data_IF_078785728158
#
_entry.id   IF_078785728158
#
_cell.length_a   1.000
_cell.length_b   1.000
_cell.length_c   1.000
_cell.angle_alpha   90.00
_cell.angle_beta   90.00
_cell.angle_gamma   90.00
#
_symmetry.space_group_name_H-M   'P 1'
#
loop_
_entity.id
_entity.type
_entity.pdbx_description
1 polymer ?
#
# COMPACT_ATOMS: atom_id res chain seq x y z
N UNK A 1 10.30 -7.52 -56.75
CA UNK A 1 10.99 -8.54 -55.78
C UNK A 1 10.46 -7.82 -54.51
N UNK A 2 9.57 -8.23 -53.96
CA UNK A 2 8.93 -7.80 -52.14
C UNK A 2 9.70 -8.71 -51.41
N UNK A 3 10.54 -7.99 -50.81
CA UNK A 3 10.78 -8.68 -49.60
C UNK A 3 9.80 -8.84 -48.12
N UNK A 4 9.42 -9.85 -47.96
CA UNK A 4 8.75 -9.97 -47.25
C UNK A 4 8.90 -10.16 -46.03
N UNK A 5 8.14 -8.86 -44.72
CA UNK A 5 8.68 -9.19 -43.54
C UNK A 5 8.17 -10.45 -42.71
N UNK A 6 8.81 -11.06 -41.86
CA UNK A 6 8.68 -12.31 -41.70
C UNK A 6 8.12 -11.90 -40.21
N UNK A 7 6.75 -12.11 -40.18
CA UNK A 7 5.45 -11.82 -39.10
C UNK A 7 5.75 -12.40 -37.65
N UNK A 8 6.77 -13.51 -37.66
CA UNK A 8 7.08 -14.30 -36.22
C UNK A 8 8.16 -13.10 -35.41
N UNK A 9 7.55 -12.08 -34.15
CA UNK A 9 8.34 -11.56 -33.52
C UNK A 9 8.98 -13.00 -32.54
N UNK A 10 9.84 -13.20 -32.52
CA UNK A 10 10.56 -14.12 -31.85
C UNK A 10 10.34 -13.81 -30.13
N UNK A 11 9.13 -14.45 -29.57
CA UNK A 11 9.46 -14.53 -28.01
C UNK A 11 10.08 -15.15 -27.60
N UNK A 12 11.28 -14.14 -26.79
CA UNK A 12 12.69 -14.69 -26.44
C UNK A 12 12.45 -15.87 -25.19
N UNK A 13 11.18 -15.71 -24.47
CA UNK A 13 10.81 -16.57 -23.19
C UNK A 13 9.35 -17.20 -23.30
N UNK A 14 9.09 -17.83 -22.50
CA UNK A 14 7.95 -18.25 -22.02
C UNK A 14 7.90 -18.82 -19.70
N UNK A 15 6.38 -18.66 -19.62
CA UNK A 15 6.28 -18.74 -18.50
C UNK A 15 4.87 -18.99 -18.09
N UNK A 16 4.43 -19.68 -17.21
CA UNK A 16 2.75 -20.41 -16.77
C UNK A 16 2.26 -19.05 -15.80
N UNK A 17 3.08 -18.07 -15.67
CA UNK A 17 2.50 -17.33 -14.67
C UNK A 17 3.11 -16.25 -14.74
N UNK A 18 3.32 -14.62 -15.05
CA UNK A 18 3.81 -13.09 -15.37
C UNK A 18 3.57 -12.78 -14.28
N UNK A 19 4.41 -12.00 -13.66
CA UNK A 19 3.52 -10.77 -12.22
C UNK A 19 4.41 -9.63 -12.42
N UNK A 20 3.72 -8.75 -13.33
CA UNK A 20 4.46 -8.16 -13.56
C UNK A 20 4.30 -6.17 -12.19
N UNK A 21 5.86 -6.15 -11.99
CA UNK A 21 5.99 -5.29 -10.83
C UNK A 21 6.65 -5.93 -9.41
N UNK A 22 7.84 -5.90 -9.11
CA UNK A 22 8.54 -6.40 -8.13
C UNK A 22 8.32 -5.49 -6.86
N UNK A 23 7.13 -4.76 -6.68
CA UNK A 23 6.56 -4.04 -5.35
C UNK A 23 6.44 -4.84 -4.24
N UNK A 24 5.80 -4.42 -3.01
CA UNK A 24 5.24 -5.24 -2.49
C UNK A 24 4.07 -6.49 -2.50
N UNK A 25 3.19 -5.60 -3.76
CA UNK A 25 1.94 -6.56 -4.07
C UNK A 25 2.55 -8.07 -4.99
N UNK A 26 3.92 -7.44 -5.87
CA UNK A 26 3.98 -8.80 -6.50
C UNK A 26 4.91 -9.78 -6.08
N UNK A 27 5.58 -9.53 -4.93
CA UNK A 27 6.29 -10.14 -4.03
C UNK A 27 5.88 -11.33 -3.56
N UNK A 28 4.57 -10.26 -2.55
CA UNK A 28 3.54 -10.87 -2.24
C UNK A 28 3.05 -12.55 -3.05
N UNK A 29 2.54 -11.42 -4.17
CA UNK A 29 1.71 -12.88 -4.90
C UNK A 29 3.02 -13.61 -5.15
N UNK A 30 3.84 -14.11 -5.86
CA UNK A 30 5.22 -14.72 -5.80
C UNK A 30 5.43 -15.30 -4.58
N UNK A 31 5.21 -15.09 -3.75
CA UNK A 31 5.46 -15.68 -2.43
C UNK A 31 3.95 -16.68 -1.87
N UNK A 32 3.28 -16.32 -2.32
CA UNK A 32 1.61 -16.81 -2.07
C UNK A 32 1.88 -17.49 -3.22
N UNK A 33 2.35 -17.86 -4.29
CA UNK A 33 2.07 -18.86 -5.48
C UNK A 33 2.69 -20.13 -5.18
N UNK A 34 4.34 -19.61 -4.76
CA UNK A 34 5.02 -20.08 -4.39
C UNK A 34 5.11 -21.48 -2.96
N UNK A 35 4.12 -20.85 -1.94
CA UNK A 35 3.92 -21.73 -1.18
C UNK A 35 2.40 -22.63 -1.17
N UNK A 36 0.99 -22.36 -2.40
CA UNK A 36 0.86 -23.21 -3.14
C UNK A 36 1.49 -24.08 -4.05
N UNK A 37 2.85 -24.12 -4.51
CA UNK A 37 3.33 -24.70 -5.15
C UNK A 37 3.62 -24.76 -6.68
N UNK A 38 3.06 -23.44 -7.36
CA UNK A 38 2.76 -22.55 -8.51
C UNK A 38 4.02 -21.81 -8.69
N UNK A 39 4.69 -22.16 -9.40
CA UNK A 39 6.00 -21.21 -10.10
C UNK A 39 5.21 -19.75 -11.09
N UNK A 40 6.15 -18.88 -10.54
CA UNK A 40 5.74 -17.61 -11.27
C UNK A 40 6.99 -16.90 -11.56
N UNK A 41 6.91 -15.84 -12.46
CA UNK A 41 8.31 -15.09 -12.90
C UNK A 41 7.95 -13.55 -12.88
N UNK A 42 8.31 -12.57 -12.20
CA UNK A 42 8.41 -11.28 -11.41
C UNK A 42 9.15 -10.57 -12.21
N UNK A 43 8.53 -9.55 -12.75
CA UNK A 43 9.26 -8.69 -14.02
C UNK A 43 9.52 -7.11 -13.54
N UNK A 44 10.00 -6.66 -13.05
CA UNK A 44 10.61 -5.63 -12.85
C UNK A 44 10.96 -4.37 -13.32
N UNK A 45 10.55 -3.31 -13.33
CA UNK A 45 11.58 -2.30 -14.12
C UNK A 45 12.25 -1.44 -13.43
N UNK A 46 12.19 -1.81 -12.45
CA UNK A 46 13.68 -0.93 -11.68
C UNK A 46 14.81 -1.86 -11.69
N UNK A 47 16.30 -1.62 -11.61
CA UNK A 47 16.87 -2.23 -11.67
C UNK A 47 17.96 -2.89 -10.63
N UNK A 48 17.40 -2.43 -9.70
CA UNK A 48 17.24 -3.06 -8.34
C UNK A 48 16.05 -3.32 -7.50
N UNK A 49 15.97 -4.34 -6.50
CA UNK A 49 14.74 -3.99 -5.64
C UNK A 49 14.97 -3.20 -4.59
N UNK A 50 14.55 -2.28 -4.11
CA UNK A 50 14.38 -1.17 -3.09
C UNK A 50 13.68 -0.05 -3.34
N UNK A 51 13.71 1.06 -2.30
CA UNK A 51 13.01 2.01 -2.38
C UNK A 51 12.96 2.87 -1.31
N UNK A 52 13.53 3.97 -1.53
CA UNK A 52 14.25 5.71 -0.80
C UNK A 52 13.45 5.41 0.24
N UNK A 53 13.90 5.33 1.80
CA UNK A 53 12.91 6.00 2.38
C UNK A 53 11.54 6.10 3.14
N UNK A 54 11.07 4.76 2.53
CA UNK A 54 9.29 4.63 2.89
C UNK A 54 9.59 3.78 4.28
N UNK A 55 8.51 4.15 5.22
CA UNK A 55 7.71 3.41 6.36
C UNK A 55 6.76 2.52 5.45
N UNK A 56 5.95 1.40 5.60
CA UNK A 56 4.83 0.94 6.01
C UNK A 56 4.07 0.35 7.21
N UNK A 57 3.19 0.60 7.36
CA UNK A 57 1.94 0.18 8.51
C UNK A 57 1.61 -1.30 7.73
N UNK A 58 1.65 -2.24 8.92
CA UNK A 58 1.23 -3.57 8.30
C UNK A 58 0.05 -4.17 9.48
N UNK A 59 -1.20 -3.75 9.32
CA UNK A 59 -2.07 -4.66 10.22
C UNK A 59 -2.47 -6.22 10.64
N UNK A 60 -2.99 -6.25 11.40
CA UNK A 60 -3.09 -7.70 11.90
C UNK A 60 -3.78 -8.47 10.67
N UNK A 61 -4.81 -8.22 10.09
CA UNK A 61 -5.08 -8.89 8.99
C UNK A 61 -4.00 -9.50 8.02
N UNK A 62 -3.67 -8.17 8.00
CA UNK A 62 -2.19 -8.29 6.64
C UNK A 62 -0.90 -9.26 7.28
N UNK A 63 -0.93 -9.01 8.48
CA UNK A 63 -0.16 -9.65 9.32
C UNK A 63 -0.15 -11.35 9.01
N UNK A 64 -1.29 -12.02 9.36
CA UNK A 64 -1.94 -13.29 8.90
C UNK A 64 -1.73 -13.43 7.36
N UNK A 65 -1.94 -12.85 6.74
CA UNK A 65 -1.81 -13.24 5.16
C UNK A 65 -0.34 -13.55 4.59
N UNK A 66 0.53 -12.26 5.72
CA UNK A 66 2.14 -12.72 5.53
C UNK A 66 2.41 -14.17 6.13
N UNK A 67 1.93 -14.09 7.33
CA UNK A 67 2.35 -15.47 8.07
C UNK A 67 2.34 -16.84 7.49
N UNK A 68 0.78 -16.93 6.64
CA UNK A 68 0.64 -17.53 5.76
C UNK A 68 0.86 -18.06 4.41
N UNK A 69 2.05 -17.12 4.28
CA UNK A 69 3.03 -17.51 3.21
C UNK A 69 4.09 -17.62 3.48
N UNK A 70 4.39 -17.98 5.20
CA UNK A 70 5.77 -18.72 5.53
C UNK A 70 6.67 -16.86 5.84
N UNK A 71 5.94 -16.30 5.93
CA UNK A 71 6.97 -14.85 6.39
C UNK A 71 6.80 -14.56 7.92
N UNK A 72 6.19 -15.57 8.76
CA UNK A 72 6.09 -14.80 10.09
C UNK A 72 7.41 -14.23 11.14
N UNK A 73 8.22 -15.29 10.70
CA UNK A 73 9.35 -15.31 11.90
C UNK A 73 10.62 -14.04 10.95
N UNK A 74 10.07 -13.90 9.81
CA UNK A 74 11.12 -13.09 8.83
C UNK A 74 10.86 -11.72 9.17
N UNK A 75 9.04 -11.44 9.10
CA UNK A 75 8.86 -10.26 9.62
C UNK A 75 8.84 -9.99 10.73
N UNK A 76 8.39 -10.52 11.92
CA UNK A 76 8.87 -10.60 13.48
C UNK A 76 10.32 -9.70 13.49
N UNK A 77 11.25 -10.05 12.67
CA UNK A 77 12.79 -9.96 13.34
C UNK A 77 13.24 -8.59 12.62
N UNK A 78 12.58 -8.22 11.46
CA UNK A 78 12.62 -6.59 10.94
C UNK A 78 11.73 -5.34 11.45
N UNK A 79 10.02 -5.94 11.89
CA UNK A 79 9.75 -5.12 12.49
C UNK A 79 9.29 -3.84 13.47
N UNK A 80 8.90 -3.21 13.81
CA UNK A 80 8.61 -2.35 14.76
C UNK A 80 7.16 -2.58 15.50
N UNK A 81 7.29 -3.02 16.56
CA UNK A 81 5.86 -3.69 17.17
C UNK A 81 5.31 -2.01 17.20
N UNK A 82 4.15 -1.58 17.29
CA UNK A 82 3.23 -0.42 16.79
C UNK A 82 2.44 -0.53 18.43
N UNK A 83 2.76 0.50 19.91
CA UNK A 83 1.88 0.28 20.86
C UNK A 83 0.65 1.09 20.71
N UNK A 84 0.38 2.05 19.67
CA UNK A 84 -0.38 3.10 19.47
C UNK A 84 -0.36 3.85 19.16
N UNK A 85 -1.54 4.77 18.51
CA UNK A 85 -1.22 6.18 18.05
C UNK A 85 -1.37 6.95 18.74
N UNK A 86 -1.01 7.99 19.53
CA UNK A 86 -1.56 8.95 20.32
C UNK A 86 -1.86 10.37 19.67
N UNK A 87 -3.15 10.81 19.16
CA UNK A 87 -3.45 11.86 18.56
C UNK A 87 -3.55 12.98 19.30
N UNK A 88 -2.79 14.55 18.99
CA UNK A 88 -2.99 15.51 19.55
C UNK A 88 -3.95 16.51 18.63
N UNK A 89 -3.87 17.50 19.26
CA UNK A 89 -4.53 19.02 18.25
C UNK A 89 -2.86 19.66 17.92
N UNK A 90 -2.94 19.77 16.69
CA UNK A 90 -1.60 20.13 16.14
C UNK A 90 -1.15 21.55 16.62
N UNK A 91 -1.93 22.82 17.14
CA UNK A 91 -1.56 24.08 17.25
C UNK A 91 -1.49 24.12 19.01
N UNK A 92 -2.29 23.59 19.75
CA UNK A 92 -2.49 23.19 21.39
C UNK A 92 -1.79 22.39 22.15
N UNK A 93 -1.47 20.81 21.25
CA UNK A 93 -0.98 19.83 21.85
C UNK A 93 -1.61 19.20 22.64
N UNK A 94 -2.98 19.36 22.88
CA UNK A 94 -3.98 18.53 23.64
C UNK A 94 -4.34 17.75 23.47
N UNK A 95 -4.37 16.53 24.06
CA UNK A 95 -4.86 15.14 23.69
C UNK A 95 -5.98 15.02 23.27
N UNK A 96 -6.81 14.14 22.17
CA UNK A 96 -7.57 13.89 21.44
C UNK A 96 -7.86 12.38 21.76
N UNK A 97 -7.28 11.82 21.49
CA UNK A 97 -7.51 9.82 20.88
C UNK A 97 -6.09 9.07 21.80
N UNK A 98 -6.49 7.92 21.94
CA UNK A 98 -5.15 6.94 21.58
C UNK A 98 -5.69 5.90 22.11
N UNK A 99 -5.55 5.21 20.09
CA UNK A 99 -5.67 3.50 19.29
C UNK A 99 -4.50 2.72 19.82
N UNK A 100 -5.32 2.49 20.84
CA UNK A 100 -4.36 1.41 21.86
C UNK A 100 -4.32 0.03 21.02
N UNK A 101 -2.65 -0.51 20.51
CA UNK A 101 -2.42 -1.58 20.15
C UNK A 101 -1.78 -2.68 20.10
N UNK A 102 -1.57 -2.42 21.91
CA UNK A 102 -0.89 -3.62 22.45
C UNK A 102 -2.06 -4.71 22.13
N UNK A 103 -2.82 -4.50 22.36
CA UNK A 103 -4.13 -5.96 22.59
C UNK A 103 -4.02 -6.22 21.17
N UNK A 104 -3.70 -5.88 20.29
CA UNK A 104 -4.67 -6.18 18.75
C UNK A 104 -4.23 -7.49 18.71
N UNK A 105 -2.80 -8.15 19.06
CA UNK A 105 -2.52 -9.58 19.02
C UNK A 105 -3.52 -10.62 19.81
N UNK A 106 -4.17 -10.18 21.14
CA UNK A 106 -5.10 -10.76 21.77
C UNK A 106 -6.28 -10.85 20.99
N UNK A 107 -6.48 -9.40 20.51
CA UNK A 107 -7.94 -9.20 20.27
C UNK A 107 -8.15 -9.39 18.93
N UNK A 108 -7.45 -9.88 17.90
CA UNK A 108 -7.36 -9.55 16.15
C UNK A 108 -6.46 -11.27 15.63
N UNK A 109 -5.39 -11.39 16.68
CA UNK A 109 -4.62 -12.72 16.45
C UNK A 109 -3.55 -12.82 15.61
N UNK A 110 -3.51 -11.08 15.66
CA UNK A 110 -1.59 -10.75 14.72
C UNK A 110 -1.22 -9.34 15.67
N UNK A 111 -0.21 -9.15 15.41
CA UNK A 111 0.06 -7.60 16.16
C UNK A 111 -0.31 -6.69 14.79
N UNK A 112 -0.17 -5.18 15.08
CA UNK A 112 -0.16 -4.36 14.01
C UNK A 112 1.90 -3.89 13.91
N UNK A 113 2.58 -4.14 12.96
CA UNK A 113 3.62 -3.59 12.89
C UNK A 113 3.94 -2.40 12.25
N UNK A 114 4.88 -1.82 11.81
CA UNK A 114 5.73 -0.80 11.64
C UNK A 114 7.01 -1.18 10.50
N UNK A 115 7.57 -0.90 9.30
CA UNK A 115 8.25 -1.09 8.78
C UNK A 115 9.04 -0.38 8.35
N UNK A 116 9.95 -0.48 8.16
CA UNK A 116 11.20 0.22 6.99
C UNK A 116 11.04 -0.63 5.40
N UNK A 117 10.44 0.06 4.70
CA UNK A 117 9.78 -0.46 3.38
C UNK A 117 10.59 -1.39 2.66
N UNK A 118 12.12 -0.85 2.55
CA UNK A 118 13.02 -2.00 1.85
C UNK A 118 13.05 -3.46 2.58
N UNK A 119 13.32 -3.29 3.96
CA UNK A 119 13.30 -4.44 4.89
C UNK A 119 12.22 -5.40 4.48
N UNK A 120 10.92 -4.94 4.71
CA UNK A 120 9.83 -5.68 4.10
C UNK A 120 9.97 -6.12 2.45
N UNK A 121 10.53 -5.36 1.87
CA UNK A 121 10.67 -6.00 0.20
C UNK A 121 11.75 -6.87 -0.01
N UNK A 122 12.55 -6.77 0.84
CA UNK A 122 13.68 -8.23 1.04
C UNK A 122 13.08 -9.63 1.87
N UNK A 123 12.54 -9.03 3.17
CA UNK A 123 11.59 -10.07 3.39
C UNK A 123 10.93 -10.88 2.30
N UNK A 124 10.22 -10.22 1.66
CA UNK A 124 9.45 -10.77 0.76
C UNK A 124 10.09 -11.82 -0.68
N UNK A 125 11.36 -11.01 -1.42
CA UNK A 125 11.86 -11.37 -1.94
C UNK A 125 13.02 -12.90 -1.80
N UNK A 126 13.33 -12.76 -0.48
CA UNK A 126 13.80 -13.80 0.16
C UNK A 126 12.89 -15.13 0.37
N UNK A 127 13.98 -16.11 -0.04
CA UNK A 127 13.21 -17.30 -0.58
C UNK A 127 12.74 -17.92 -1.80
N UNK A 128 12.58 -16.53 -2.63
CA UNK A 128 11.80 -17.05 -3.76
C UNK A 128 13.51 -17.61 -4.67
N UNK A 129 12.95 -18.01 -6.20
CA UNK A 129 13.75 -19.21 -6.76
C UNK A 129 15.04 -18.22 -7.08
N UNK A 130 16.01 -18.73 -6.97
CA UNK A 130 17.12 -17.95 -8.20
C UNK A 130 16.80 -18.11 -9.32
N UNK A 131 16.42 -16.40 -10.19
CA UNK A 131 16.06 -16.01 -10.90
C UNK A 131 14.39 -15.97 -11.47
N UNK A 132 13.41 -16.21 -10.62
CA UNK A 132 12.30 -15.65 -10.51
C UNK A 132 11.93 -14.28 -10.65
N UNK A 133 13.24 -14.04 -10.65
CA UNK A 133 12.66 -11.86 -10.20
C UNK A 133 13.66 -11.64 -11.16
N UNK A 134 13.07 -10.72 -12.50
CA UNK A 134 13.86 -10.58 -13.89
C UNK A 134 13.54 -8.53 -13.52
N UNK A 135 14.84 -7.64 -13.14
CA UNK A 135 15.15 -6.50 -12.73
C UNK A 135 15.36 -5.83 -14.24
N UNK A 136 14.97 -5.03 -14.30
CA UNK A 136 15.36 -3.84 -15.76
C UNK A 136 13.70 -4.31 -16.93
N UNK A 137 13.20 -4.59 -16.68
CA UNK A 137 12.02 -5.46 -17.59
C UNK A 137 10.43 -4.45 -17.08
N UNK A 138 11.02 -2.97 -17.86
CA UNK A 138 9.59 -2.03 -17.58
C UNK A 138 8.87 -2.65 -18.79
N UNK A 139 7.53 -2.93 -18.47
CA UNK A 139 6.55 -3.43 -19.58
C UNK A 139 6.37 -2.22 -20.47
N UNK A 140 6.09 -2.21 -21.77
CA UNK A 140 5.59 -1.00 -22.83
C UNK A 140 4.68 -1.67 -23.31
N UNK A 141 4.14 -2.91 -23.52
CA UNK A 141 2.87 -3.04 -24.05
C UNK A 141 2.47 -4.63 -23.92
N UNK A 142 1.42 -4.91 -24.39
CA UNK A 142 1.20 -6.16 -24.01
C UNK A 142 0.21 -6.84 -25.13
N UNK A 143 -0.18 -7.99 -25.63
CA UNK A 143 -0.32 -8.23 -26.73
C UNK A 143 -1.31 -10.29 -26.73
N UNK A 144 -3.05 -9.92 -26.39
CA UNK A 144 -3.45 -11.06 -25.73
C UNK A 144 -3.55 -11.68 -27.31
N UNK A 145 -3.06 -13.11 -26.73
CA UNK A 145 -3.85 -14.11 -27.36
C UNK A 145 -4.34 -14.78 -27.33
N UNK A 146 -5.41 -16.04 -28.00
CA UNK A 146 -6.73 -17.19 -27.39
C UNK A 146 -6.05 -18.28 -25.72
N UNK A 147 -4.70 -18.34 -26.09
CA UNK A 147 -4.55 -19.14 -24.88
C UNK A 147 -2.69 -18.21 -23.94
N UNK A 148 -2.16 -17.70 -24.59
CA UNK A 148 -1.30 -16.58 -23.50
C UNK A 148 -1.57 -14.67 -23.78
N UNK A 149 -0.76 -14.23 -23.25
CA UNK A 149 -0.40 -13.14 -23.08
C UNK A 149 0.97 -12.53 -23.43
N UNK A 150 1.71 -11.94 -24.52
CA UNK A 150 2.74 -11.28 -24.91
C UNK A 150 2.84 -10.09 -24.24
N UNK A 151 3.77 -9.84 -23.32
CA UNK A 151 4.57 -9.05 -22.62
C UNK A 151 5.86 -8.50 -23.21
N UNK A 152 6.02 -7.12 -23.87
CA UNK A 152 6.98 -6.74 -24.51
C UNK A 152 7.67 -5.89 -23.17
N UNK A 153 8.48 -5.96 -23.36
CA UNK A 153 9.28 -5.06 -22.18
C UNK A 153 10.91 -3.86 -23.16
N UNK A 154 10.49 -2.75 -21.90
CA UNK A 154 11.33 -1.32 -22.94
C UNK A 154 12.70 -2.03 -23.08
N UNK A 155 13.42 -2.80 -22.85
CA UNK A 155 14.71 -3.76 -22.89
C UNK A 155 14.39 -4.60 -24.15
N UNK A 156 13.85 -4.64 -25.03
CA UNK A 156 13.72 -5.50 -25.98
C UNK A 156 13.14 -7.31 -26.01
N UNK A 157 13.23 -7.23 -24.66
CA UNK A 157 12.59 -8.88 -24.56
C UNK A 157 11.10 -9.06 -24.43
N UNK A 158 10.60 -10.21 -25.00
CA UNK A 158 9.14 -10.45 -25.36
C UNK A 158 9.10 -11.83 -24.11
N UNK A 159 7.83 -11.77 -23.60
CA UNK A 159 7.39 -12.99 -22.98
C UNK A 159 6.13 -13.60 -23.31
N UNK A 160 6.00 -14.53 -23.18
CA UNK A 160 4.42 -15.12 -23.17
C UNK A 160 3.86 -15.82 -22.04
N UNK A 161 2.84 -15.68 -21.79
CA UNK A 161 2.20 -16.04 -20.29
C UNK A 161 1.32 -16.31 -20.06
N UNK A 162 0.97 -17.55 -19.79
CA UNK A 162 -0.42 -18.36 -19.67
C UNK A 162 -1.42 -16.81 -18.66
N UNK A 163 -0.92 -16.51 -17.77
CA UNK A 163 -1.44 -15.79 -16.76
C UNK A 163 -0.53 -14.74 -16.70
N UNK A 164 -1.21 -13.63 -16.24
CA UNK A 164 -0.61 -12.75 -16.07
C UNK A 164 -1.39 -11.75 -14.94
N UNK A 165 -0.54 -10.97 -13.89
CA UNK A 165 -0.93 -10.76 -12.69
C UNK A 165 -0.49 -9.90 -12.59
N UNK A 166 -0.93 -8.16 -12.67
CA UNK A 166 -0.80 -7.03 -13.26
C UNK A 166 -0.37 -6.43 -11.41
N UNK A 167 0.36 -6.23 -11.00
CA UNK A 167 0.68 -5.55 -9.99
C UNK A 167 2.06 -4.18 -9.83
N UNK A 168 1.98 -3.47 -11.11
CA UNK A 168 3.05 -2.41 -12.09
C UNK A 168 1.96 -1.09 -10.98
N UNK A 169 1.62 -0.90 -10.05
CA UNK A 169 1.06 -0.13 -9.27
C UNK A 169 0.15 1.16 -9.67
N UNK A 170 0.10 2.14 -9.19
CA UNK A 170 -0.97 3.01 -9.58
C UNK A 170 -0.91 3.32 -11.03
N UNK A 171 -0.18 3.74 -11.96
CA UNK A 171 0.11 3.98 -13.30
C UNK A 171 0.30 2.69 -13.98
N UNK A 172 -0.43 1.76 -13.52
CA UNK A 172 -0.40 0.42 -14.33
C UNK A 172 -0.28 0.51 -15.81
N UNK A 173 0.50 -0.09 -16.63
CA UNK A 173 0.47 -0.35 -17.83
C UNK A 173 -0.11 -1.63 -18.37
N UNK A 174 -0.62 -2.00 -17.68
CA UNK A 174 -1.48 -3.48 -17.77
C UNK A 174 -2.79 -2.69 -17.86
N UNK A 175 -3.07 -2.14 -16.34
CA UNK A 175 -4.52 -1.30 -16.75
C UNK A 175 -5.05 -0.42 -17.71
N UNK A 176 -3.98 0.24 -18.50
CA UNK A 176 -4.50 1.03 -19.28
C UNK A 176 -4.60 0.29 -20.45
N UNK A 177 -3.83 -0.59 -20.81
CA UNK A 177 -3.53 -1.68 -21.99
C UNK A 177 -5.43 -2.26 -21.89
N UNK A 178 -5.93 -2.51 -20.78
CA UNK A 178 -7.56 -3.68 -20.68
C UNK A 178 -8.08 -2.49 -20.65
N UNK A 179 -8.37 -1.09 -20.48
CA UNK A 179 -9.40 -0.36 -20.40
C UNK A 179 -9.28 0.91 -20.73
N UNK A 180 -7.86 1.35 -21.06
CA UNK A 180 -7.39 2.67 -21.98
C UNK A 180 -7.41 3.37 -21.10
N UNK A 181 -7.78 4.85 -21.42
CA UNK A 181 -6.98 5.83 -20.33
C UNK A 181 -7.71 6.16 -19.26
N UNK A 182 -7.68 5.13 -18.20
CA UNK A 182 -8.12 5.32 -16.71
C UNK A 182 -7.20 5.61 -15.73
N UNK A 183 -6.53 7.04 -16.09
CA UNK A 183 -6.05 7.87 -15.08
C UNK A 183 -6.56 8.17 -13.84
N UNK A 184 -5.37 7.71 -13.01
CA UNK A 184 -6.04 8.35 -11.28
C UNK A 184 -6.28 9.94 -11.51
N UNK A 185 -6.84 10.31 -10.48
CA UNK A 185 -7.26 11.71 -10.13
C UNK A 185 -6.45 12.13 -9.06
N UNK A 186 -6.39 13.56 -9.25
CA UNK A 186 -5.87 14.20 -8.50
C UNK A 186 -6.81 14.52 -7.38
N UNK A 187 -6.82 14.42 -6.19
CA UNK A 187 -7.61 14.37 -4.50
C UNK A 187 -7.54 15.64 -4.27
N UNK A 188 -6.47 16.61 -4.84
CA UNK A 188 -6.49 18.04 -4.20
C UNK A 188 -6.21 18.53 -3.17
N UNK A 189 -4.77 16.83 -2.82
CA UNK A 189 -3.98 16.78 -1.17
C UNK A 189 -2.59 16.62 -1.19
N UNK A 190 -1.53 16.38 -1.15
CA UNK A 190 -0.11 16.35 -0.88
C UNK A 190 0.07 15.79 -0.01
N UNK A 191 1.60 15.41 -0.04
CA UNK A 191 2.30 14.84 1.33
C UNK A 191 3.63 15.02 0.98
N UNK A 192 4.19 15.23 2.47
CA UNK A 192 5.01 15.58 2.92
C UNK A 192 6.09 14.15 3.35
N UNK A 193 7.05 13.82 2.92
CA UNK A 193 8.16 12.48 3.82
C UNK A 193 9.22 13.24 4.28
N UNK A 194 9.82 12.38 5.24
CA UNK A 194 10.93 12.74 5.99
C UNK A 194 11.47 11.51 6.68
N UNK A 195 13.04 11.34 6.60
CA UNK A 195 13.60 10.42 7.93
C UNK A 195 14.08 11.50 8.82
N UNK A 196 14.29 11.02 9.90
CA UNK A 196 15.11 11.55 10.90
C UNK A 196 15.88 10.41 11.56
N UNK A 197 17.11 10.85 11.88
CA UNK A 197 17.96 9.63 12.37
C UNK A 197 17.16 9.46 14.14
N UNK A 198 16.74 8.52 14.47
CA UNK A 198 16.47 8.56 15.93
C UNK A 198 16.66 8.85 17.11
N UNK A 199 18.08 8.37 16.96
CA UNK A 199 18.96 9.16 18.51
C UNK A 199 18.76 10.64 17.98
N UNK A 200 18.86 11.84 17.42
CA UNK A 200 18.29 12.92 17.13
C UNK A 200 17.43 13.59 17.97
N UNK A 201 16.07 12.64 17.39
CA UNK A 201 14.51 13.23 17.99
C UNK A 201 14.39 12.84 19.60
N UNK A 202 14.32 14.66 20.18
CA UNK A 202 14.65 13.99 21.73
C UNK A 202 13.19 13.19 22.23
N UNK A 203 13.16 12.30 23.55
CA UNK A 203 12.30 11.35 23.52
C UNK A 203 11.11 11.97 23.76
N UNK A 204 11.02 13.13 24.79
CA UNK A 204 9.50 13.74 24.87
C UNK A 204 8.98 14.06 24.05
N UNK A 205 9.45 14.45 22.44
CA UNK A 205 8.67 14.76 21.33
C UNK A 205 7.64 13.28 20.86
N UNK A 206 7.98 12.60 20.83
CA UNK A 206 7.21 11.13 20.72
C UNK A 206 7.09 10.33 21.51
N UNK A 207 6.81 11.27 23.25
CA UNK A 207 6.61 10.00 24.36
C UNK A 207 4.46 10.68 24.05
N UNK A 208 3.65 9.42 24.63
CA UNK A 208 4.52 8.19 25.63
C UNK A 208 5.01 6.87 24.57
N UNK A 209 4.09 7.24 23.07
CA UNK A 209 4.36 5.48 22.74
C UNK A 209 5.70 5.48 21.54
N UNK A 210 6.08 6.99 21.95
CA UNK A 210 6.50 6.62 20.04
C UNK A 210 6.38 6.76 18.92
N UNK A 211 4.98 6.94 18.42
CA UNK A 211 4.20 6.83 17.47
C UNK A 211 3.36 7.97 17.81
N UNK A 212 3.05 9.14 16.88
CA UNK A 212 2.45 10.43 17.86
C UNK A 212 1.69 11.34 16.25
N UNK A 213 0.18 11.30 16.30
CA UNK A 213 -0.24 11.99 15.32
C UNK A 213 -0.73 13.20 15.91
N UNK A 214 -0.72 14.69 14.56
CA UNK A 214 -1.03 15.88 14.93
C UNK A 214 -1.82 16.09 13.81
N UNK A 215 -3.26 16.44 14.44
CA UNK A 215 -3.99 16.98 13.41
C UNK A 215 -4.60 18.61 13.26
N UNK A 216 -5.42 19.12 12.45
CA UNK A 216 -5.25 20.51 12.45
C UNK A 216 -6.29 20.89 10.98
N UNK A 217 -6.52 22.53 11.25
CA UNK A 217 -7.34 22.55 10.00
C UNK A 217 -6.56 22.05 8.90
N UNK A 218 -7.14 21.29 7.90
CA UNK A 218 -6.88 20.91 6.24
C UNK A 218 -5.14 20.08 5.92
N UNK A 219 -4.69 19.60 7.62
CA UNK A 219 -3.36 19.09 7.32
C UNK A 219 -3.15 17.92 8.86
N UNK A 220 -2.47 17.04 8.56
CA UNK A 220 -1.71 16.51 9.83
C UNK A 220 -0.61 15.79 9.41
N UNK A 221 0.05 15.41 10.82
CA UNK A 221 1.07 15.14 10.54
C UNK A 221 1.40 13.43 11.49
N UNK A 222 1.79 12.42 10.83
CA UNK A 222 2.37 11.21 11.74
C UNK A 222 3.85 11.23 11.68
N UNK A 223 4.01 10.96 12.97
CA UNK A 223 5.85 10.71 13.18
C UNK A 223 5.91 9.24 14.34
N UNK A 224 6.90 8.09 13.97
CA UNK A 224 7.00 7.38 14.74
C UNK A 224 8.14 6.81 14.60
N UNK A 225 8.79 6.12 14.92
CA UNK A 225 10.22 5.03 14.94
C UNK A 225 9.84 3.60 14.24
N UNK A 226 10.81 3.80 13.77
CA UNK A 226 11.26 1.98 12.54
C UNK A 226 12.50 1.69 13.15
N UNK A 227 12.81 0.73 12.48
CA UNK A 227 14.33 -0.26 12.60
C UNK A 227 14.59 -0.37 13.98
N UNK A 228 14.02 -0.21 15.13
CA UNK A 228 13.89 -0.81 16.45
C UNK A 228 14.62 0.82 17.05
N UNK A 229 13.52 2.22 16.59
CA UNK A 229 14.08 3.16 17.21
C UNK A 229 15.12 4.24 16.33
N UNK A 230 16.02 3.57 15.56
CA UNK A 230 16.68 4.08 15.24
C UNK A 230 16.21 5.26 14.18
N UNK A 231 15.49 5.31 13.48
CA UNK A 231 14.85 5.54 12.55
C UNK A 231 13.59 6.24 12.89
N UNK A 232 13.40 7.97 12.48
CA UNK A 232 11.79 8.53 12.48
C UNK A 232 11.21 8.54 11.26
N UNK A 233 10.51 8.15 10.95
CA UNK A 233 9.55 8.04 10.21
C UNK A 233 8.89 9.55 10.16
N UNK A 234 8.52 10.60 9.09
CA UNK A 234 7.53 11.90 9.56
C UNK A 234 6.42 11.41 7.79
N UNK A 235 5.27 11.53 8.15
CA UNK A 235 4.26 11.65 6.69
C UNK A 235 3.19 12.80 7.32
N UNK A 236 3.01 13.76 6.64
CA UNK A 236 2.32 14.45 6.05
C UNK A 236 1.11 14.49 5.65
N UNK A 237 0.43 14.96 5.51
CA UNK A 237 -0.91 15.36 4.20
C UNK A 237 -1.28 16.30 4.49
N UNK A 238 -1.63 17.19 3.34
CA UNK A 238 -2.12 18.52 3.42
C UNK A 238 -3.27 18.60 2.53
N UNK A 239 -4.17 19.93 2.45
CA UNK A 239 -5.02 20.03 1.62
C UNK A 239 -4.24 20.57 0.65
N UNK A 240 -4.60 20.99 -0.60
CA UNK A 240 -3.60 21.96 -1.45
C UNK A 240 -4.43 22.14 -3.05
N UNK A 241 -4.64 23.59 -3.31
CA UNK A 241 -5.12 23.75 -4.26
C UNK A 241 -4.48 23.69 -5.19
N UNK A 242 -2.73 23.63 -5.27
CA UNK A 242 -1.73 23.85 -6.32
C UNK A 242 -1.79 22.46 -6.82
N UNK A 243 -1.27 22.30 -7.91
CA UNK A 243 -1.10 21.05 -8.71
C UNK A 243 -0.01 20.66 -7.96
N UNK A 244 0.64 19.24 -7.52
CA UNK A 244 1.67 18.57 -7.15
C UNK A 244 1.55 17.48 -8.22
N UNK A 245 3.65 17.29 -8.55
CA UNK A 245 3.37 16.11 -9.69
C UNK A 245 3.13 14.65 -8.78
N UNK A 246 2.43 13.86 -9.72
CA UNK A 246 2.52 12.42 -8.69
C UNK A 246 4.25 12.00 -8.38
N UNK A 247 4.69 11.54 -7.62
CA UNK A 247 5.94 11.07 -7.51
C UNK A 247 6.29 10.32 -6.24
N UNK A 248 7.45 9.78 -5.78
CA UNK A 248 7.80 9.07 -4.37
C UNK A 248 9.16 9.98 -3.84
N UNK A 249 9.55 10.87 -4.95
CA UNK A 249 10.54 10.78 -4.76
C UNK A 249 11.18 12.63 -5.60
N UNK A 250 10.49 13.05 -5.40
CA UNK A 250 10.62 14.42 -5.67
C UNK A 250 11.34 15.05 -4.70
N UNK A 251 11.98 15.66 -4.51
CA UNK A 251 12.66 16.92 -3.49
C UNK A 251 11.93 17.99 -3.29
N UNK A 252 11.57 17.78 -2.16
CA UNK A 252 10.98 18.77 -1.20
C UNK A 252 11.88 19.84 -0.72
N UNK A 253 11.42 21.28 -0.49
CA UNK A 253 11.84 22.16 0.53
C UNK A 253 11.79 21.98 1.79
N UNK A 254 11.96 21.31 2.92
CA UNK A 254 11.71 21.57 4.45
C UNK A 254 11.55 22.95 5.29
N UNK A 255 11.41 23.75 4.13
CA UNK A 255 10.76 25.33 4.90
C UNK A 255 9.63 25.91 3.99
N UNK A 256 9.27 24.92 2.96
CA UNK A 256 7.72 24.72 2.60
C UNK A 256 7.37 24.29 3.33
N UNK A 257 7.50 22.74 3.54
CA UNK A 257 7.33 21.77 4.24
C UNK A 257 6.42 22.21 5.88
N UNK A 258 7.85 23.08 6.79
CA UNK A 258 7.15 23.94 7.88
C UNK A 258 6.14 24.93 7.62
N UNK A 259 5.72 25.22 6.83
CA UNK A 259 4.78 26.58 6.51
C UNK A 259 3.74 25.95 6.53
N UNK A 260 3.50 24.71 6.27
CA UNK A 260 2.32 23.82 6.30
C UNK A 260 1.31 23.79 7.64
N UNK A 261 1.92 23.82 8.49
CA UNK A 261 2.12 24.01 10.09
C UNK A 261 2.00 25.29 10.51
N UNK A 262 1.28 25.79 10.45
CA UNK A 262 1.20 27.25 10.96
C UNK A 262 1.08 27.30 12.62
N UNK A 263 1.47 27.93 13.65
CA UNK A 263 1.77 28.13 14.93
C UNK A 263 1.66 26.67 15.26
N UNK A 264 2.85 25.81 15.31
CA UNK A 264 2.44 24.76 15.92
C UNK A 264 2.99 24.36 17.22
N UNK A 265 2.22 23.61 18.23
CA UNK A 265 2.85 23.06 19.64
C UNK A 265 4.35 22.68 19.56
N UNK A 266 4.67 23.16 20.92
CA UNK A 266 6.11 22.97 20.84
C UNK A 266 6.59 21.64 20.59
N UNK A 267 6.33 20.13 20.50
CA UNK A 267 6.80 19.68 20.21
C UNK A 267 6.90 18.67 18.80
N UNK A 268 5.71 19.37 17.88
CA UNK A 268 5.97 19.37 16.32
C UNK A 268 6.61 20.21 16.29
N UNK A 269 7.02 21.64 17.04
CA UNK A 269 7.68 22.17 16.00
C UNK A 269 9.09 21.97 15.88
N UNK A 270 9.72 21.35 17.32
CA UNK A 270 10.42 20.71 17.81
C UNK A 270 10.92 19.64 16.68
N UNK A 271 9.99 18.94 16.44
CA UNK A 271 10.37 17.70 15.52
C UNK A 271 10.35 18.04 14.24
N UNK A 272 9.45 19.08 13.50
CA UNK A 272 9.72 20.03 12.40
C UNK A 272 11.33 21.05 11.94
N UNK A 273 11.78 21.16 13.29
CA UNK A 273 13.27 21.73 13.04
C UNK A 273 14.05 20.91 12.94
N UNK A 274 14.20 19.73 12.80
CA UNK A 274 15.20 18.80 12.99
C UNK A 274 14.81 18.23 11.48
N UNK A 275 13.64 18.46 10.63
CA UNK A 275 13.52 18.08 8.66
C UNK A 275 14.52 18.87 8.48
N UNK A 276 16.24 18.51 7.64
CA UNK A 276 16.90 18.90 6.86
C UNK A 276 16.31 18.70 5.68
N UNK A 277 15.75 17.46 4.95
CA UNK A 277 15.40 16.80 4.02
C UNK A 277 14.28 16.49 3.88
N UNK A 278 13.83 16.27 2.91
CA UNK A 278 12.47 16.03 2.42
C UNK A 278 12.15 14.99 1.40
N UNK A 279 11.23 14.74 0.83
CA UNK A 279 9.95 14.43 -0.34
C UNK A 279 9.06 14.82 -0.46
N UNK A 280 8.30 15.11 -1.41
CA UNK A 280 6.76 15.55 -1.47
C UNK A 280 5.86 15.09 -2.87
N UNK A 281 5.39 15.22 -3.02
CA UNK A 281 4.06 14.05 -4.23
C UNK A 281 2.53 14.52 -3.62
N UNK A 282 1.97 14.85 -5.02
CA UNK A 282 0.55 15.03 -4.94
C UNK A 282 0.01 13.19 -4.33
N UNK A 283 -1.22 13.12 -3.84
CA UNK A 283 -1.77 12.29 -3.58
C UNK A 283 -3.30 11.87 -4.91
N UNK A 284 -2.95 10.58 -5.52
CA UNK A 284 -3.59 10.43 -6.46
C UNK A 284 -4.34 9.05 -6.15
N UNK A 285 -5.74 9.18 -6.38
CA UNK A 285 -7.13 7.94 -6.35
C UNK A 285 -8.02 7.43 -6.94
N UNK A 286 -8.19 5.99 -7.39
CA UNK A 286 -9.05 5.35 -8.70
C UNK A 286 -10.35 5.95 -7.85
N UNK A 287 -11.45 6.38 -8.74
CA UNK A 287 -12.69 5.94 -8.43
C UNK A 287 -12.79 4.13 -8.07
N UNK A 288 -14.24 3.82 -7.20
CA UNK A 288 -14.41 2.86 -6.97
C UNK A 288 -14.81 1.76 -8.07
N UNK A 289 -13.93 0.83 -8.85
CA UNK A 289 -14.44 0.45 -10.15
C UNK A 289 -14.31 -1.31 -9.57
N UNK A 290 -14.86 -1.60 -10.63
CA UNK A 290 -15.00 -3.34 -11.04
C UNK A 290 -14.16 -3.83 -11.50
N UNK A 291 -13.52 -3.38 -12.47
CA UNK A 291 -12.44 -3.62 -13.80
C UNK A 291 -11.21 -3.95 -12.87
N UNK A 292 -11.02 -4.86 -12.75
CA UNK A 292 -9.85 -5.54 -11.48
C UNK A 292 -9.07 -6.66 -12.87
N UNK A 293 -9.60 -6.86 -13.73
CA UNK A 293 -8.63 -8.38 -15.09
C UNK A 293 -10.18 -8.37 -15.93
N UNK A 294 -9.44 -9.13 -17.01
CA UNK A 294 -10.42 -9.52 -17.67
C UNK A 294 -9.31 -10.66 -18.71
N UNK A 295 -10.31 -12.13 -18.81
CA UNK A 295 -9.74 -13.07 -19.47
C UNK A 295 -8.86 -13.79 -18.12
N UNK A 296 -7.28 -13.95 -18.69
CA UNK A 296 -6.18 -14.42 -18.20
C UNK A 296 -5.51 -13.18 -17.57
N UNK A 297 -6.03 -12.07 -17.09
CA UNK A 297 -5.26 -11.21 -17.07
C UNK A 297 -6.09 -10.46 -15.62
N UNK A 298 -5.47 -10.14 -14.30
CA UNK A 298 -6.03 -9.93 -13.41
C UNK A 298 -4.90 -8.86 -12.61
N UNK A 299 -5.41 -7.91 -12.21
CA UNK A 299 -4.83 -6.96 -11.38
C UNK A 299 -4.81 -7.08 -9.68
N UNK A 300 -3.49 -6.61 -8.97
CA UNK A 300 -3.83 -6.54 -7.76
C UNK A 300 -3.16 -5.16 -7.38
N UNK A 301 -2.97 -4.69 -5.66
CA UNK A 301 -2.72 -3.76 -5.16
C UNK A 301 -3.11 -2.66 -6.05
N UNK A 302 -2.03 -1.23 -5.97
CA UNK A 302 -2.46 -0.25 -6.30
C UNK A 302 -3.11 -0.32 -8.32
N UNK A 303 -2.50 -1.48 -8.55
CA UNK A 303 -2.86 -1.37 -10.21
C UNK A 303 -4.35 -1.66 -10.29
N UNK A 304 -4.91 -1.83 -9.14
CA UNK A 304 -6.60 -2.37 -9.28
C UNK A 304 -7.36 -1.27 -8.55
N UNK A 305 -6.49 -0.95 -7.07
CA UNK A 305 -6.82 -0.08 -6.32
C UNK A 305 -6.92 1.02 -5.58
N UNK A 306 -5.92 1.66 -5.85
CA UNK A 306 -5.06 2.64 -5.56
C UNK A 306 -5.84 3.73 -4.66
N UNK A 307 -5.85 3.96 -3.63
CA UNK A 307 -6.41 4.37 -2.37
C UNK A 307 -5.45 5.56 -1.48
N UNK A 308 -6.13 6.41 -0.57
CA UNK A 308 -5.58 7.51 0.13
C UNK A 308 -4.88 6.43 1.23
N UNK A 309 -3.72 6.94 1.76
CA UNK A 309 -3.29 6.56 2.91
C UNK A 309 -4.02 6.59 4.54
N UNK A 310 -4.51 7.12 4.30
CA UNK A 310 -5.24 7.92 5.59
C UNK A 310 -6.09 6.69 6.88
N UNK A 311 -6.02 5.40 5.95
CA UNK A 311 -6.45 4.05 6.89
C UNK A 311 -5.30 3.14 6.85
N UNK A 312 -3.95 3.57 6.60
CA UNK A 312 -2.91 2.90 6.59
C UNK A 312 -2.95 1.49 5.58
N UNK A 313 -3.76 1.45 4.87
CA UNK A 313 -4.26 -0.14 4.40
C UNK A 313 -4.23 -0.31 2.68
N UNK A 314 -3.30 0.23 1.85
CA UNK A 314 -2.57 0.10 0.42
C UNK A 314 -2.17 -1.18 0.34
N UNK A 315 -0.93 -1.55 0.89
CA UNK A 315 -0.36 -2.61 1.41
C UNK A 315 -0.96 -3.68 1.57
N UNK A 316 -1.70 -3.31 2.94
CA UNK A 316 -2.48 -4.63 3.82
C UNK A 316 -3.44 -4.69 2.71
N UNK A 317 -4.04 -4.13 1.96
CA UNK A 317 -5.10 -5.15 1.12
C UNK A 317 -4.26 -5.97 -0.05
N UNK A 318 -3.06 -5.34 -0.29
CA UNK A 318 -2.29 -5.76 -1.44
C UNK A 318 -1.67 -7.39 -1.07
N UNK A 319 -1.44 -7.70 -0.05
CA UNK A 319 -1.29 -8.77 1.28
C UNK A 319 -2.34 -9.72 1.11
N UNK A 320 -3.54 -9.05 1.68
CA UNK A 320 -4.79 -9.62 1.22
C UNK A 320 -5.27 -10.49 0.15
N UNK A 321 -4.86 -9.88 -1.07
CA UNK A 321 -5.05 -9.90 -2.61
C UNK A 321 -3.97 -10.84 -2.96
N UNK A 322 -2.43 -11.06 -2.70
CA UNK A 322 -2.05 -12.07 -2.98
C UNK A 322 -2.33 -13.00 -2.38
N UNK A 323 -2.96 -13.47 -0.98
CA UNK A 323 -3.13 -14.92 -0.50
C UNK A 323 -4.16 -15.54 -0.82
N UNK A 324 -5.30 -14.37 -1.39
CA UNK A 324 -6.66 -15.04 -1.55
C UNK A 324 -6.66 -15.25 -3.24
N UNK A 325 -5.87 -14.25 -3.98
CA UNK A 325 -5.35 -14.76 -5.22
C UNK A 325 -5.08 -15.91 -5.22
N UNK A 326 -3.91 -16.37 -4.65
CA UNK A 326 -3.15 -17.81 -5.18
C UNK A 326 -4.13 -19.02 -4.54
N UNK A 327 -4.52 -18.75 -3.57
CA UNK A 327 -5.85 -19.77 -2.85
C UNK A 327 -6.80 -20.43 -4.02
N UNK A 328 -7.55 -19.03 -4.75
CA UNK A 328 -8.34 -19.22 -5.83
C UNK A 328 -7.75 -19.82 -7.29
N UNK A 329 -6.56 -19.79 -7.18
CA UNK A 329 -5.95 -19.44 -8.50
C UNK A 329 -5.43 -21.58 -8.16
N UNK A 330 -5.34 -21.66 -6.74
CA UNK A 330 -4.91 -23.17 -6.24
C UNK A 330 -6.35 -24.56 -6.61
N UNK A 331 -7.52 -23.64 -6.02
CA UNK A 331 -8.70 -24.00 -6.24
C UNK A 331 -9.16 -24.53 -7.42
N UNK A 332 -9.18 -23.42 -8.31
CA UNK A 332 -9.71 -23.75 -9.43
C UNK A 332 -8.70 -24.56 -10.83
N UNK A 333 -9.62 -24.38 -11.65
CA UNK A 333 -8.93 -25.61 -12.50
C UNK A 333 -8.65 -24.35 -14.02
N UNK A 334 -9.57 -23.47 -13.83
CA UNK A 334 -9.83 -22.42 -14.60
C UNK A 334 -9.47 -20.98 -14.05
N UNK A 335 -8.10 -20.46 -14.42
CA UNK A 335 -7.74 -19.17 -13.72
C UNK A 335 -9.02 -17.99 -14.25
N UNK A 336 -9.78 -18.35 -14.94
CA UNK A 336 -10.81 -17.10 -15.52
C UNK A 336 -11.94 -17.38 -14.00
N UNK A 337 -12.11 -18.61 -13.57
CA UNK A 337 -12.99 -18.83 -12.68
C UNK A 337 -12.76 -18.23 -11.57
N UNK A 338 -11.18 -18.50 -11.08
CA UNK A 338 -10.52 -18.14 -9.91
C UNK A 338 -10.38 -16.89 -9.97
N UNK A 339 -10.44 -16.19 -10.80
CA UNK A 339 -10.25 -14.74 -10.96
C UNK A 339 -11.50 -13.98 -10.96
N UNK A 340 -12.72 -14.61 -11.58
CA UNK A 340 -14.15 -14.68 -10.82
C UNK A 340 -14.82 -14.52 -9.29
N UNK A 341 -14.06 -15.19 -8.90
CA UNK A 341 -14.18 -15.40 -7.79
C UNK A 341 -13.53 -14.85 -6.37
N UNK A 342 -11.76 -14.01 -6.94
CA UNK A 342 -10.95 -13.08 -6.54
C UNK A 342 -11.96 -12.28 -6.00
N UNK A 343 -12.28 -11.45 -7.40
CA UNK A 343 -13.12 -10.42 -7.55
C UNK A 343 -13.77 -10.11 -6.60
N UNK A 344 -15.09 -11.40 -6.35
CA UNK A 344 -16.26 -11.75 -5.84
C UNK A 344 -15.85 -11.19 -4.10
N UNK A 345 -14.57 -11.99 -4.06
CA UNK A 345 -14.73 -11.70 -2.20
C UNK A 345 -13.76 -10.56 -2.04
N UNK A 346 -13.20 -10.03 -2.98
CA UNK A 346 -11.82 -8.81 -3.17
C UNK A 346 -12.66 -7.56 -3.13
N UNK A 347 -13.41 -7.37 -4.01
CA UNK A 347 -14.52 -6.02 -4.60
C UNK A 347 -14.80 -5.75 -3.20
N UNK A 348 -16.07 -5.75 -2.82
CA UNK A 348 -16.84 -5.12 -1.76
C UNK A 348 -15.91 -5.02 -0.41
N UNK A 349 -14.94 -5.55 -0.20
CA UNK A 349 -13.71 -5.77 1.09
C UNK A 349 -13.27 -3.98 0.89
N UNK A 350 -12.66 -3.78 -0.22
CA UNK A 350 -11.71 -3.36 -0.57
C UNK A 350 -12.12 -2.02 -0.97
N UNK A 351 -13.48 -1.69 -1.39
CA UNK A 351 -14.44 -0.66 -2.07
C UNK A 351 -14.77 -0.01 -0.31
N UNK A 352 -14.95 -1.37 0.60
CA UNK A 352 -15.08 -0.32 2.14
C UNK A 352 -14.27 0.03 2.81
N UNK A 353 -12.64 -0.29 2.70
CA UNK A 353 -11.46 0.22 2.71
C UNK A 353 -11.53 1.73 2.44
N UNK A 354 -11.77 1.85 1.18
CA UNK A 354 -11.32 2.75 0.47
C UNK A 354 -12.49 4.07 1.10
N UNK A 355 -13.19 3.90 1.19
CA UNK A 355 -14.28 4.76 1.79
C UNK A 355 -14.13 4.79 3.02
N UNK A 356 -13.55 3.82 3.51
CA UNK A 356 -13.26 4.61 5.64
C UNK A 356 -12.35 5.04 5.11
N UNK A 357 -10.51 4.88 4.16
CA UNK A 357 -9.95 5.96 3.70
C UNK A 357 -10.03 7.44 3.64
N UNK A 358 -11.20 7.57 2.85
CA UNK A 358 -11.80 8.69 2.27
C UNK A 358 -12.32 9.41 3.90
N UNK A 359 -13.31 8.63 4.42
CA UNK A 359 -13.55 9.07 5.94
C UNK A 359 -12.80 9.21 7.08
N UNK A 360 -11.70 8.96 7.14
CA UNK A 360 -10.40 9.32 7.89
C UNK A 360 -9.90 10.65 7.14
N UNK A 361 -9.54 10.61 6.29
CA UNK A 361 -8.77 11.77 5.30
C UNK A 361 -9.81 13.32 5.87
N UNK A 362 -10.91 13.14 5.88
CA UNK A 362 -12.25 14.42 6.05
C UNK A 362 -11.88 14.42 7.54
N UNK A 363 -11.90 13.56 8.56
CA UNK A 363 -12.36 13.89 9.85
C UNK A 363 -10.55 13.93 10.27
N UNK A 364 -9.39 13.85 10.19
CA UNK A 364 -8.10 14.39 10.25
C UNK A 364 -8.13 15.53 10.11
N UNK A 365 -8.65 16.30 9.21
CA UNK A 365 -8.58 17.43 8.28
C UNK A 365 -9.73 18.57 8.53
N UNK A 366 -10.54 18.31 9.27
CA UNK A 366 -11.55 19.09 10.21
C UNK A 366 -11.21 20.59 10.49
N UNK A 367 -11.43 21.61 9.73
CA UNK A 367 -11.34 22.83 9.97
C UNK A 367 -11.87 23.47 11.33
N UNK A 368 -12.54 22.84 11.95
CA UNK A 368 -13.00 22.90 13.24
C UNK A 368 -12.79 21.87 13.74
N UNK A 369 -11.82 22.18 14.90
CA UNK A 369 -11.00 21.34 15.91
C UNK A 369 -11.79 20.97 17.35
N UNK A 370 -13.07 22.23 17.40
CA UNK A 370 -13.79 21.89 18.28
C UNK A 370 -14.75 21.00 18.56
N UNK A 371 -15.56 20.86 17.09
CA UNK A 371 -16.28 20.46 16.62
C UNK A 371 -15.89 18.52 16.64
N UNK A 372 -14.68 18.64 16.36
CA UNK A 372 -13.89 17.78 15.78
C UNK A 372 -13.46 16.54 17.13
N UNK A 373 -13.06 17.33 18.63
CA UNK A 373 -13.23 17.18 19.46
C UNK A 373 -14.09 16.34 20.13
N UNK A 374 -15.72 17.60 20.11
CA UNK A 374 -16.88 17.34 20.86
C UNK A 374 -17.05 15.77 20.05
N UNK A 375 -17.26 15.29 19.07
CA UNK A 375 -17.49 14.32 17.52
C UNK A 375 -16.77 12.89 18.36
N UNK A 376 -15.25 13.20 18.60
CA UNK A 376 -14.58 12.28 19.76
C UNK A 376 -14.96 11.87 20.95
N UNK A 377 -15.37 12.79 21.43
CA UNK A 377 -15.84 12.29 23.09
C UNK A 377 -17.32 12.15 22.91
N UNK A 378 -17.92 12.01 21.72
CA UNK A 378 -19.60 11.55 21.66
C UNK A 378 -19.15 10.61 20.94
N UNK A 379 -18.13 9.23 20.74
CA UNK A 379 -18.35 8.15 20.22
C UNK A 379 -18.35 8.68 18.42
N UNK A 380 -19.04 9.57 18.22
CA UNK A 380 -19.76 9.51 16.75
C UNK A 380 -18.51 9.83 15.44
N UNK A 381 -17.47 10.03 16.34
CA UNK A 381 -15.61 10.06 14.71
C UNK A 381 -14.28 9.75 15.75
N UNK A 382 -13.92 9.25 15.21
CA UNK A 382 -12.25 8.73 15.24
C UNK A 382 -11.68 9.13 14.36
N UNK A 383 -10.54 10.00 15.00
CA UNK A 383 -9.16 10.13 13.62
C UNK A 383 -8.70 8.52 12.91
N UNK A 384 -8.97 7.69 13.71
CA UNK A 384 -8.42 6.39 13.03
C UNK A 384 -9.77 5.75 12.51
N UNK A 385 -10.49 6.22 12.37
CA UNK A 385 -12.19 5.43 11.95
C UNK A 385 -12.55 3.94 12.78
N UNK A 386 -13.42 3.65 12.38
CA UNK A 386 -13.86 2.07 13.00
C UNK A 386 -13.09 0.93 11.87
N UNK A 387 -11.89 0.62 12.52
CA UNK A 387 -11.01 -0.06 11.48
C UNK A 387 -10.97 -1.67 12.62
N UNK A 388 -12.07 -1.67 13.40
CA UNK A 388 -12.02 -3.05 13.82
C UNK A 388 -12.47 -4.07 12.77
N UNK A 389 -13.39 -3.91 12.01
CA UNK A 389 -13.95 -4.85 10.47
C UNK A 389 -12.97 -5.06 9.62
N UNK A 390 -11.86 -4.11 9.44
CA UNK A 390 -10.52 -3.99 8.83
C UNK A 390 -9.82 -5.37 9.10
N UNK A 391 -9.33 -4.62 10.83
CA UNK A 391 -8.49 -5.79 11.54
C UNK A 391 -8.77 -6.80 12.37
N UNK A 392 -9.86 -7.16 12.29
CA UNK A 392 -10.38 -8.27 12.46
C UNK A 392 -11.02 -9.55 11.05
N UNK A 393 -10.62 -9.37 10.07
CA UNK A 393 -11.11 -10.33 8.89
C UNK A 393 -9.67 -10.80 9.29
N UNK A 394 -10.38 -12.23 8.87
CA UNK A 394 -9.53 -13.32 8.46
C UNK A 394 -9.39 -13.66 6.48
N UNK A 395 -7.87 -13.26 6.16
CA UNK A 395 -8.05 -13.86 4.86
C UNK A 395 -7.42 -15.15 4.72
N UNK A 396 -7.29 -15.87 5.62
CA UNK A 396 -6.70 -16.91 6.15
C UNK A 396 -7.85 -18.17 6.04
N UNK A 397 -8.23 -17.68 7.23
CA UNK A 397 -9.62 -18.50 7.56
C UNK A 397 -11.38 -18.57 6.49
N UNK A 398 -10.97 -17.41 6.30
CA UNK A 398 -12.20 -16.83 5.07
C UNK A 398 -11.54 -16.61 4.38
N UNK A 399 -11.00 -17.28 3.39
CA UNK A 399 -10.63 -16.47 1.53
C UNK A 399 -11.56 -16.46 0.84
N UNK A 400 -12.04 -17.46 0.98
CA UNK A 400 -13.53 -17.94 -0.51
C UNK A 400 -14.56 -17.04 0.29
N UNK A 401 -14.88 -16.49 1.35
CA UNK A 401 -16.01 -15.88 2.14
C UNK A 401 -16.33 -14.80 1.64
N UNK A 402 -17.26 -14.12 1.38
CA UNK A 402 -17.50 -12.63 1.29
C UNK A 402 -17.39 -12.04 1.91
N UNK A 403 -16.50 -10.95 2.15
CA UNK A 403 -16.58 -10.08 3.62
C UNK A 403 -17.55 -9.22 4.08
N UNK A 404 -17.91 -9.39 5.47
CA UNK A 404 -18.86 -8.40 6.03
C UNK A 404 -18.33 -7.29 6.42
N UNK A 405 -18.99 -5.96 5.38
CA UNK A 405 -18.72 -4.78 5.55
C UNK A 405 -19.57 -3.99 5.84
N UNK A 406 -19.35 -3.19 7.02
CA UNK A 406 -20.40 -2.39 7.45
C UNK A 406 -20.71 -1.73 6.80
N UNK A 407 -22.39 -1.67 7.00
CA UNK A 407 -23.17 -0.60 5.88
C UNK A 407 -22.75 0.91 5.91
N UNK A 408 -21.88 1.53 6.79
CA UNK A 408 -21.78 2.77 6.66
C UNK A 408 -20.46 2.78 5.62
N UNK A 409 -19.87 1.29 4.99
CA UNK A 409 -18.86 1.52 3.96
C UNK A 409 -19.31 0.66 2.71
N UNK A 410 -20.42 -0.04 3.00
CA UNK A 410 -20.94 -0.95 1.83
C UNK A 410 -21.41 -0.29 0.73
N UNK A 411 -22.28 0.84 0.72
CA UNK A 411 -22.84 1.47 -0.15
C UNK A 411 -21.97 2.68 -0.86
#
# INVERSE_FOLDING_TARGET
MGCGANPEGLVSASCGIAIVGGGLAGLAAARALATFGMKAQVFEAAPALGEIGAAVNVSPQAVKALQAIGLGDRIAAVATASPGIYTRNMQTGEFLEFNDRHKNAARFGAPYYTFHRADLLDALASGLDHGAIHLGHRLTGMEEASDHTVLAFGNGSEVAAEIVIGADGVRSVIRQALYGDDNPTYTGQMVWRALLDGGKVPEQVLEPTGHIQWVGPGCHLLAYFIRSRKLVNIVTQEDTDKWVEEGWSTRGDPDEMRLSFPNPEPRLEKLLSLVTECSKWGLFTRPLTRNWGRGRIELIGDAAHAMLPNAGQGACQAFEDAYILARWLKACRDPTEAFADFRRVRIPRVHGVQRLSFSNARFKHMRDSAAQKERIAAGIGSVHGNSDWVWGYDPVGKWSKEPSVPIAYAA
#
